data_IF_520136211535
#
_entry.id   IF_520136211535
#
_cell.length_a   1.000
_cell.length_b   1.000
_cell.length_c   1.000
_cell.angle_alpha   90.00
_cell.angle_beta   90.00
_cell.angle_gamma   90.00
#
_symmetry.space_group_name_H-M   'P 1'
#
loop_
_entity.id
_entity.type
_entity.pdbx_description
1 polymer ?
#
# COMPACT_ATOMS: atom_id res chain seq x y z
N UNK A 1 30.31 4.67 -1.79
CA UNK A 1 28.98 4.88 -2.05
C UNK A 1 28.23 4.37 -1.22
N UNK A 2 27.48 5.22 -0.70
CA UNK A 2 27.01 5.30 0.98
C UNK A 2 25.96 3.78 1.35
N UNK A 3 26.25 2.65 1.59
CA UNK A 3 25.93 1.46 1.50
C UNK A 3 24.21 1.73 2.09
N UNK A 4 24.08 2.43 3.78
CA UNK A 4 22.93 2.35 4.19
C UNK A 4 21.87 3.35 3.75
N UNK A 5 22.44 4.12 2.36
CA UNK A 5 21.13 5.28 1.79
C UNK A 5 20.14 4.24 0.79
N UNK A 6 21.80 3.26 0.19
CA UNK A 6 20.91 2.45 -0.21
C UNK A 6 19.66 1.41 -0.78
N UNK A 7 19.73 0.80 0.82
CA UNK A 7 19.04 0.26 1.65
C UNK A 7 18.08 0.69 2.00
N UNK A 8 18.30 1.79 2.32
CA UNK A 8 17.17 2.88 2.39
C UNK A 8 15.83 3.06 1.10
N UNK A 9 16.55 3.49 -0.04
CA UNK A 9 16.13 2.88 -1.08
C UNK A 9 14.67 1.75 -1.07
N UNK A 10 15.74 0.69 -1.43
CA UNK A 10 15.14 -0.40 -1.24
C UNK A 10 14.35 -0.82 -0.56
N UNK A 11 14.23 -0.38 0.65
CA UNK A 11 12.97 -0.30 1.88
C UNK A 11 12.01 0.34 1.96
N UNK A 12 12.44 1.75 0.90
CA UNK A 12 11.15 2.31 0.90
C UNK A 12 10.22 2.08 -0.79
N UNK A 13 11.03 1.03 -1.40
CA UNK A 13 10.54 0.61 -2.74
C UNK A 13 9.36 -0.33 -2.47
N UNK A 14 10.01 -1.53 -1.92
CA UNK A 14 9.32 -2.71 -1.04
C UNK A 14 7.71 -1.59 -0.50
N UNK A 15 7.84 -0.83 0.39
CA UNK A 15 6.97 -0.37 0.83
C UNK A 15 6.01 0.64 0.37
N UNK A 16 6.31 1.09 -0.87
CA UNK A 16 5.07 1.48 -1.62
C UNK A 16 4.77 0.17 -2.61
N UNK A 17 5.48 -0.21 -3.17
CA UNK A 17 4.37 -1.57 -3.86
C UNK A 17 3.52 -2.16 -2.80
N UNK A 18 3.88 -2.25 -1.75
CA UNK A 18 2.92 -2.70 -0.54
C UNK A 18 1.88 -1.91 -0.25
N UNK A 19 2.36 -0.77 -0.32
CA UNK A 19 0.92 0.21 -0.19
C UNK A 19 -0.01 0.11 -1.50
N UNK A 20 0.51 0.23 -2.54
CA UNK A 20 -0.35 -0.05 -3.58
C UNK A 20 -0.81 -1.20 -4.13
N UNK A 21 -0.83 -2.26 -3.29
CA UNK A 21 -1.28 -3.39 -3.17
C UNK A 21 -2.42 -3.62 -2.10
N UNK A 22 -2.22 -3.19 -0.89
CA UNK A 22 -2.83 -2.96 0.07
C UNK A 22 -4.30 -2.10 -0.65
N UNK A 23 -4.02 -0.65 -1.12
CA UNK A 23 -5.03 0.42 -2.00
C UNK A 23 -5.64 -0.17 -3.05
N UNK A 24 -5.27 -1.22 -3.62
CA UNK A 24 -5.65 -1.69 -4.84
C UNK A 24 -6.72 -3.20 -4.26
N UNK A 25 -6.03 -4.03 -3.30
CA UNK A 25 -7.09 -4.81 -2.47
C UNK A 25 -8.47 -4.17 -1.98
N UNK A 26 -8.61 -2.93 -1.55
CA UNK A 26 -9.38 -2.35 -1.29
C UNK A 26 -10.48 -1.92 -2.41
N UNK A 27 -10.15 -1.34 -3.21
CA UNK A 27 -10.59 -0.49 -4.53
C UNK A 27 -11.03 -1.70 -5.80
N UNK A 28 -10.07 -2.32 -5.92
CA UNK A 28 -9.91 -3.16 -7.17
C UNK A 28 -9.75 -4.15 -7.03
N UNK A 29 -10.21 -5.85 -6.51
CA UNK A 29 -9.92 -6.72 -7.52
C UNK A 29 -10.78 -7.99 -6.52
N UNK A 30 -11.80 -7.35 -5.96
CA UNK A 30 -13.00 -8.92 -5.66
C UNK A 30 -14.48 -8.47 -6.10
N UNK A 31 -14.89 -7.67 -6.61
CA UNK A 31 -16.03 -7.36 -6.86
C UNK A 31 -17.12 -8.42 -7.57
N UNK A 32 -16.49 -9.55 -7.08
CA UNK A 32 -17.07 -11.00 -8.01
C UNK A 32 -18.36 -10.86 -7.35
N UNK A 33 -19.25 -10.55 -7.46
CA UNK A 33 -20.89 -10.97 -7.21
C UNK A 33 -21.03 -12.10 -8.24
N UNK A 34 -21.00 -13.00 -7.10
CA UNK A 34 -21.92 -14.52 -7.33
C UNK A 34 -22.80 -14.51 -6.87
N UNK A 35 -24.05 -14.09 -7.78
CA UNK A 35 -25.73 -14.17 -7.38
C UNK A 35 -25.60 -12.71 -6.73
N UNK A 36 -26.71 -12.78 -5.97
CA UNK A 36 -26.70 -11.79 -5.30
C UNK A 36 -25.75 -11.03 -4.13
N UNK A 37 -24.96 -12.09 -3.58
CA UNK A 37 -23.77 -11.60 -3.12
C UNK A 37 -22.46 -11.27 -3.51
N UNK A 38 -22.23 -10.12 -2.23
CA UNK A 38 -20.78 -9.55 -2.56
C UNK A 38 -19.68 -10.55 -1.90
N UNK A 39 -18.23 -10.59 -2.27
CA UNK A 39 -17.45 -11.09 -1.77
C UNK A 39 -16.31 -10.04 -1.52
N UNK A 40 -15.66 -10.03 -0.37
CA UNK A 40 -14.04 -9.25 -0.42
C UNK A 40 -13.04 -10.33 0.42
N UNK A 41 -11.94 -10.21 -0.32
CA UNK A 41 -10.58 -10.74 0.14
C UNK A 41 -10.04 -9.62 1.32
N UNK A 42 -10.47 -9.90 2.39
CA UNK A 42 -9.98 -9.27 3.81
C UNK A 42 -8.50 -10.24 3.97
N UNK A 43 -7.24 -9.33 4.21
CA UNK A 43 -5.86 -10.22 4.77
C UNK A 43 -5.85 -11.70 4.51
N UNK A 44 -6.34 -11.78 3.56
CA UNK A 44 -6.07 -13.57 3.01
C UNK A 44 -7.61 -14.28 3.12
N UNK A 45 -8.33 -13.83 3.92
CA UNK A 45 -9.62 -14.59 4.35
C UNK A 45 -10.85 -14.02 3.01
N UNK A 46 -11.63 -14.72 2.50
CA UNK A 46 -12.57 -14.12 1.82
C UNK A 46 -14.07 -14.20 2.79
N UNK A 47 -14.64 -12.93 2.70
CA UNK A 47 -15.71 -12.71 3.62
C UNK A 47 -16.80 -12.68 2.98
N UNK A 48 -17.97 -13.03 3.09
CA UNK A 48 -19.01 -12.58 2.22
C UNK A 48 -20.26 -11.20 3.13
N UNK A 49 -20.13 -10.00 2.03
CA UNK A 49 -21.08 -8.75 2.25
C UNK A 49 -21.93 -8.79 1.68
N UNK A 50 -23.19 -8.32 3.01
CA UNK A 50 -24.39 -8.02 2.01
C UNK A 50 -24.86 -6.94 1.77
N UNK A 51 -24.71 -5.55 1.94
CA UNK A 51 -24.82 -4.35 1.71
C UNK A 51 -23.47 -4.12 0.96
N UNK A 52 -23.25 -2.36 0.31
CA UNK A 52 -22.29 -1.83 -0.53
C UNK A 52 -21.78 -1.11 0.91
N UNK A 53 -22.18 -0.85 2.27
CA UNK A 53 -21.78 -0.21 3.01
C UNK A 53 -20.50 -1.21 3.69
N UNK A 54 -21.23 -2.12 4.12
CA UNK A 54 -20.52 -3.61 4.25
C UNK A 54 -18.78 -3.58 3.43
N UNK A 55 -18.83 -2.95 2.57
CA UNK A 55 -18.20 -3.39 1.08
C UNK A 55 -17.09 -2.30 1.36
N UNK A 56 -17.76 -1.08 1.39
CA UNK A 56 -17.28 0.14 1.88
C UNK A 56 -16.32 0.21 2.96
N UNK A 57 -16.52 -0.24 3.64
CA UNK A 57 -16.14 -0.68 5.44
C UNK A 57 -14.67 -1.25 5.28
N UNK A 58 -14.84 -2.52 4.34
CA UNK A 58 -13.78 -2.79 3.98
C UNK A 58 -12.75 -1.95 3.05
N UNK A 59 -13.28 -1.16 2.38
CA UNK A 59 -12.47 -0.68 1.12
C UNK A 59 -11.60 0.77 1.93
N UNK A 60 -12.26 1.18 3.43
CA UNK A 60 -11.70 2.25 3.97
C UNK A 60 -10.38 1.36 5.12
N UNK A 61 -10.95 0.24 5.13
CA UNK A 61 -9.74 -0.67 6.28
C UNK A 61 -8.36 -0.63 5.43
N UNK A 62 -9.14 -1.18 4.04
CA UNK A 62 -7.49 -1.36 3.19
C UNK A 62 -6.76 -0.11 2.96
N UNK A 63 -7.58 1.05 2.33
CA UNK A 63 -6.65 2.37 2.81
C UNK A 63 -6.52 3.20 3.88
N UNK A 64 -6.45 2.66 4.76
CA UNK A 64 -6.34 3.07 6.02
C UNK A 64 -4.99 2.18 6.02
N UNK A 65 -4.88 0.90 5.69
CA UNK A 65 -3.50 0.45 5.92
C UNK A 65 -2.82 -0.04 4.92
N UNK A 66 -2.95 1.05 4.30
CA UNK A 66 -2.37 1.54 3.16
C UNK A 66 -1.53 2.86 3.41
N UNK A 67 -1.74 3.54 4.26
CA UNK A 67 -1.18 4.88 4.27
C UNK A 67 -0.13 4.53 5.09
N UNK A 68 -0.05 3.33 6.22
CA UNK A 68 1.19 3.29 7.14
C UNK A 68 2.65 2.88 6.03
N UNK A 69 2.48 2.04 5.15
CA UNK A 69 3.54 1.43 4.65
C UNK A 69 3.54 2.85 3.56
N UNK A 70 3.05 3.53 2.95
CA UNK A 70 3.06 4.83 2.13
C UNK A 70 4.29 6.02 2.77
N UNK A 71 3.43 5.96 4.32
CA UNK A 71 4.25 7.18 4.82
C UNK A 71 5.99 7.00 5.26
N UNK A 72 5.67 5.22 5.93
CA UNK A 72 6.78 4.86 5.89
C UNK A 72 8.11 4.98 4.93
N UNK A 73 7.59 4.00 3.48
CA UNK A 73 7.98 4.86 2.12
C UNK A 73 8.89 6.51 1.56
N UNK A 74 7.60 7.08 2.38
CA UNK A 74 8.44 8.13 2.23
C UNK A 74 9.18 9.11 3.07
N UNK A 75 9.02 8.82 4.25
CA UNK A 75 10.21 9.30 5.35
C UNK A 75 11.60 8.03 4.68
N UNK A 76 11.85 6.98 4.26
CA UNK A 76 12.69 6.01 4.12
C UNK A 76 13.47 6.39 3.12
N UNK A 77 12.85 7.35 2.18
CA UNK A 77 13.04 7.71 0.53
C UNK A 77 13.98 9.36 0.69
N UNK A 78 12.72 9.91 2.05
CA UNK A 78 13.53 11.34 2.23
C UNK A 78 14.83 11.31 3.06
N UNK A 79 15.19 10.10 4.36
CA UNK A 79 16.15 10.09 4.79
C UNK A 79 17.32 8.93 3.79
N UNK A 80 17.05 8.78 2.50
CA UNK A 80 17.96 8.24 1.31
C UNK A 80 18.36 9.63 0.94
N UNK A 81 17.46 10.81 0.37
CA UNK A 81 18.23 11.82 -0.61
C UNK A 81 19.26 12.78 0.52
N UNK A 82 18.64 13.04 1.95
CA UNK A 82 19.84 13.17 2.86
C UNK A 82 20.97 12.35 3.19
N UNK A 83 21.23 11.30 2.78
CA UNK A 83 22.27 10.81 2.90
C UNK A 83 23.19 10.44 1.60
N UNK A 84 22.66 10.15 0.33
CA UNK A 84 22.99 10.19 -1.03
C UNK A 84 23.01 11.24 -1.45
N UNK A 85 23.86 12.72 -1.04
CA UNK A 85 23.77 13.53 -2.00
C UNK A 85 23.98 13.31 -3.26
N UNK A 86 22.38 13.73 -4.05
CA UNK A 86 22.48 13.92 -5.92
C UNK A 86 23.48 15.30 -6.18
N UNK A 87 24.13 14.49 -6.75
CA UNK A 87 25.36 15.48 -6.98
C UNK A 87 24.38 16.54 -8.12
N UNK A 88 24.86 17.74 -7.48
CA UNK A 88 24.52 18.92 -8.38
C UNK A 88 25.21 19.45 -9.18
N UNK A 89 24.96 18.83 -10.08
CA UNK A 89 25.84 19.42 -11.46
C UNK A 89 25.81 20.99 -11.53
N UNK A 90 26.47 21.60 -11.49
CA UNK A 90 25.85 23.00 -11.60
C UNK A 90 27.01 23.41 -13.21
#
# INVERSE_FOLDING_TARGET
>A
MNRKGWICLGVAGCLAVWSISLFGSGYGYYNSQVGQWLYVKFMGNIVKVTTTEELNKYAYLYMGLSIIPAFLALYLYRKFLKIVPVKQEV
#
